data_IF_300427876842
#
_entry.id   IF_300427876842
#
_cell.length_a   1.000
_cell.length_b   1.000
_cell.length_c   1.000
_cell.angle_alpha   90.00
_cell.angle_beta   90.00
_cell.angle_gamma   90.00
#
_symmetry.space_group_name_H-M   'P 1'
#
loop_
_entity.id
_entity.type
_entity.pdbx_description
1 polymer ?
#
# COMPACT_ATOMS: atom_id res chain seq x y z
N UNK A 1 24.22 -21.94 -40.03
CA UNK A 1 25.16 -21.38 -39.45
C UNK A 1 25.15 -20.33 -39.62
N UNK A 2 24.25 -19.49 -39.17
CA UNK A 2 24.08 -17.96 -39.37
C UNK A 2 23.76 -17.52 -38.18
N UNK A 3 23.34 -17.88 -36.92
CA UNK A 3 22.20 -17.92 -35.78
C UNK A 3 23.09 -18.60 -34.39
N UNK A 4 24.05 -18.55 -34.45
CA UNK A 4 24.76 -19.16 -33.09
C UNK A 4 25.82 -17.88 -33.41
N UNK A 5 26.28 -16.99 -33.86
CA UNK A 5 27.51 -16.40 -33.71
C UNK A 5 26.88 -14.71 -33.32
N UNK A 6 25.65 -14.45 -32.58
CA UNK A 6 24.98 -12.88 -32.44
C UNK A 6 25.05 -12.78 -30.86
N UNK A 7 25.39 -13.87 -29.86
CA UNK A 7 25.40 -13.72 -28.31
C UNK A 7 26.79 -13.38 -27.66
N UNK A 8 27.59 -12.80 -28.38
CA UNK A 8 28.44 -12.23 -27.81
C UNK A 8 29.03 -10.40 -27.76
N UNK A 9 28.04 -10.24 -28.26
CA UNK A 9 28.61 -8.26 -28.44
C UNK A 9 27.55 -7.64 -27.83
N UNK A 10 27.58 -6.66 -27.13
CA UNK A 10 27.07 -6.49 -26.03
C UNK A 10 26.16 -4.57 -26.96
N UNK A 11 25.42 -5.04 -28.18
CA UNK A 11 24.57 -4.18 -28.93
C UNK A 11 23.24 -4.18 -28.79
N UNK A 12 22.74 -2.84 -28.40
CA UNK A 12 21.57 -2.66 -27.72
C UNK A 12 20.49 -3.22 -29.04
N UNK A 13 19.53 -3.48 -28.58
CA UNK A 13 18.76 -4.80 -29.31
C UNK A 13 18.07 -3.63 -30.40
N UNK A 14 18.06 -4.07 -31.34
CA UNK A 14 17.20 -3.26 -32.67
C UNK A 14 15.61 -3.42 -32.38
N UNK A 15 14.88 -2.02 -32.93
CA UNK A 15 13.15 -2.27 -32.88
C UNK A 15 12.74 -2.20 -31.29
N UNK A 16 12.30 -0.60 -31.34
CA UNK A 16 11.51 -0.30 -29.65
C UNK A 16 10.75 -1.45 -29.42
N UNK A 17 10.21 -2.30 -30.23
CA UNK A 17 9.50 -3.43 -29.54
C UNK A 17 9.58 -4.20 -29.08
N UNK A 18 11.41 -4.77 -29.44
CA UNK A 18 12.32 -5.63 -28.79
C UNK A 18 12.72 -5.10 -27.78
N UNK A 19 12.93 -4.07 -27.22
CA UNK A 19 13.01 -3.38 -25.75
C UNK A 19 12.17 -3.38 -24.78
N UNK A 20 10.80 -3.21 -25.53
CA UNK A 20 9.29 -3.37 -24.55
C UNK A 20 9.68 -4.90 -24.39
N UNK A 21 9.26 -5.80 -25.60
CA UNK A 21 9.09 -6.95 -24.65
C UNK A 21 10.31 -7.57 -23.80
N UNK A 22 11.59 -7.03 -24.24
CA UNK A 22 12.61 -7.60 -23.19
C UNK A 22 12.28 -7.07 -21.35
N UNK A 23 11.50 -5.48 -21.60
CA UNK A 23 11.43 -5.29 -20.18
C UNK A 23 9.84 -5.47 -19.89
N UNK A 24 9.38 -6.34 -20.43
CA UNK A 24 8.50 -7.00 -20.07
C UNK A 24 8.84 -8.21 -19.01
N UNK A 25 9.44 -9.24 -20.01
CA UNK A 25 10.01 -10.22 -19.69
C UNK A 25 11.01 -10.44 -18.63
N UNK A 26 11.77 -8.86 -17.87
CA UNK A 26 12.19 -8.58 -16.71
C UNK A 26 11.56 -8.51 -15.84
N UNK A 27 10.31 -7.40 -16.14
CA UNK A 27 9.24 -7.33 -15.01
C UNK A 27 8.56 -8.47 -14.67
N UNK A 28 8.25 -9.73 -15.63
CA UNK A 28 7.69 -10.82 -15.48
C UNK A 28 8.78 -11.63 -14.42
N UNK A 29 9.78 -12.06 -14.33
CA UNK A 29 10.58 -12.61 -13.97
C UNK A 29 11.50 -11.57 -12.59
N UNK A 30 11.19 -10.33 -12.31
CA UNK A 30 11.03 -9.72 -11.40
C UNK A 30 9.81 -10.27 -10.18
N UNK A 31 8.43 -10.33 -10.69
CA UNK A 31 7.21 -10.82 -10.19
C UNK A 31 7.38 -12.19 -10.21
N UNK A 32 7.68 -13.03 -10.73
CA UNK A 32 7.82 -14.34 -10.29
C UNK A 32 8.54 -14.27 -9.14
N UNK A 33 9.85 -13.90 -9.31
CA UNK A 33 11.02 -13.68 -8.21
C UNK A 33 10.22 -13.53 -6.82
N UNK A 34 10.05 -12.11 -6.69
CA UNK A 34 9.34 -11.85 -5.67
C UNK A 34 7.78 -12.56 -5.15
N UNK A 35 7.25 -13.42 -6.03
CA UNK A 35 6.37 -14.14 -5.83
C UNK A 35 6.63 -15.26 -4.96
N UNK A 36 8.04 -15.65 -5.66
CA UNK A 36 8.37 -16.97 -4.77
C UNK A 36 9.24 -16.88 -3.36
N UNK A 37 9.88 -15.53 -3.29
CA UNK A 37 10.21 -14.99 -1.87
C UNK A 37 8.57 -14.69 -1.08
N UNK A 38 8.08 -14.23 -1.31
CA UNK A 38 6.49 -14.14 -0.46
C UNK A 38 5.93 -15.53 -0.19
N UNK A 39 6.15 -16.51 -1.10
CA UNK A 39 6.07 -17.68 -0.99
C UNK A 39 6.64 -18.58 0.05
N UNK A 40 8.03 -18.33 -0.38
CA UNK A 40 9.10 -18.88 1.25
C UNK A 40 9.23 -17.81 2.66
N UNK A 41 8.71 -16.93 2.59
CA UNK A 41 8.13 -16.34 3.82
C UNK A 41 7.28 -16.58 4.87
N UNK A 42 5.88 -16.94 3.49
CA UNK A 42 5.04 -17.65 4.32
C UNK A 42 5.26 -19.05 4.61
N UNK A 43 6.27 -20.10 3.66
CA UNK A 43 6.13 -21.40 4.65
C UNK A 43 6.93 -21.55 5.54
N UNK A 44 8.22 -20.56 5.55
CA UNK A 44 9.48 -20.71 6.32
C UNK A 44 9.09 -20.08 7.97
N UNK A 45 8.48 -18.69 7.42
CA UNK A 45 8.04 -17.81 9.12
C UNK A 45 7.03 -18.67 9.51
N UNK A 46 7.56 -19.09 11.20
CA UNK A 46 6.64 -19.81 12.42
C UNK A 46 5.80 -18.12 12.25
N UNK A 47 4.59 -18.46 12.73
CA UNK A 47 3.48 -17.15 12.86
C UNK A 47 4.13 -15.86 14.02
N UNK A 48 5.17 -15.95 14.64
CA UNK A 48 5.84 -15.21 15.40
C UNK A 48 6.26 -14.17 14.50
N UNK A 49 6.91 -13.05 15.50
CA UNK A 49 7.19 -11.58 14.98
C UNK A 49 7.62 -11.19 14.06
N UNK A 50 8.87 -11.90 13.06
CA UNK A 50 8.85 -11.46 11.90
C UNK A 50 7.56 -11.83 10.74
N UNK A 51 7.36 -12.36 10.71
CA UNK A 51 5.55 -12.55 9.87
C UNK A 51 4.92 -11.24 10.30
N UNK A 52 4.56 -10.85 11.42
CA UNK A 52 3.59 -9.86 11.98
C UNK A 52 4.40 -8.71 11.49
N UNK A 53 5.82 -8.44 11.69
CA UNK A 53 6.40 -6.99 11.25
C UNK A 53 6.24 -6.74 9.62
N UNK A 54 6.52 -7.77 9.00
CA UNK A 54 6.23 -7.59 7.79
C UNK A 54 4.81 -7.59 6.93
N UNK A 55 3.55 -8.26 7.58
CA UNK A 55 2.57 -7.76 7.63
C UNK A 55 2.09 -6.24 7.35
N UNK A 56 2.57 -5.67 8.76
CA UNK A 56 2.52 -4.35 9.25
C UNK A 56 2.83 -3.36 8.36
N UNK A 57 3.80 -3.49 7.66
CA UNK A 57 4.80 -2.91 6.91
C UNK A 57 4.40 -2.74 5.36
N UNK A 58 3.87 -3.87 5.40
CA UNK A 58 3.49 -4.11 3.95
C UNK A 58 2.01 -3.13 3.64
N UNK A 59 0.87 -3.33 5.20
CA UNK A 59 -0.01 -2.56 5.03
C UNK A 59 0.16 -1.20 5.32
N UNK A 60 0.89 -1.09 5.85
CA UNK A 60 1.62 0.60 5.44
C UNK A 60 1.62 1.09 4.81
N UNK A 61 2.56 0.71 3.84
CA UNK A 61 3.10 0.93 2.41
C UNK A 61 2.35 0.69 1.38
N UNK A 62 0.92 -0.44 1.85
CA UNK A 62 -0.18 -0.10 0.54
C UNK A 62 -1.30 0.78 1.03
N UNK A 63 -1.40 0.88 2.32
CA UNK A 63 -1.98 2.41 2.56
C UNK A 63 -1.41 3.58 2.00
N UNK A 64 -0.11 3.84 2.01
CA UNK A 64 0.41 5.10 1.60
C UNK A 64 0.58 5.25 0.07
N UNK A 65 0.51 3.75 -0.42
CA UNK A 65 0.38 3.91 -1.85
C UNK A 65 -0.99 4.41 -2.57
N UNK A 66 -1.97 3.61 -2.09
CA UNK A 66 -3.33 3.98 -2.46
C UNK A 66 -3.64 5.95 -1.55
N UNK A 67 -3.15 5.94 -0.99
CA UNK A 67 -3.42 7.41 -0.52
C UNK A 67 -2.88 8.66 -1.64
N UNK A 68 -1.49 8.20 -2.23
CA UNK A 68 -0.45 8.88 -3.51
C UNK A 68 -1.28 8.38 -4.30
N UNK A 69 -1.78 7.44 -5.04
CA UNK A 69 -2.27 6.85 -6.26
C UNK A 69 -3.76 7.99 -6.08
N UNK A 70 -4.38 8.18 -5.47
CA UNK A 70 -6.14 8.73 -5.35
C UNK A 70 -5.49 10.27 -5.45
N UNK A 71 -4.64 11.04 -5.08
CA UNK A 71 -4.17 12.29 -4.88
C UNK A 71 -3.69 12.51 -6.26
N UNK A 72 -2.65 11.78 -6.95
CA UNK A 72 -2.06 11.93 -8.01
C UNK A 72 -3.32 11.75 -9.74
N UNK A 73 -4.27 10.68 -9.37
CA UNK A 73 -5.11 10.86 -10.18
C UNK A 73 -6.62 11.63 -10.15
N UNK A 74 -6.54 11.97 -8.77
CA UNK A 74 -7.35 13.18 -8.96
C UNK A 74 -6.99 14.70 -8.77
N UNK A 75 -5.47 14.76 -8.88
CA UNK A 75 -5.18 16.12 -9.26
C UNK A 75 -4.32 16.45 -10.62
N UNK A 76 -4.66 15.14 -10.67
CA UNK A 76 -4.05 15.32 -12.18
C UNK A 76 -5.45 15.47 -13.41
N UNK A 77 -6.54 15.41 -12.80
CA UNK A 77 -7.82 15.03 -13.39
C UNK A 77 -8.47 16.78 -14.03
N UNK A 78 -8.02 16.77 -15.16
CA UNK A 78 -8.09 17.78 -16.17
C UNK A 78 -10.40 18.11 -16.23
N UNK A 79 -10.63 18.84 -16.69
CA UNK A 79 -12.24 18.79 -16.84
C UNK A 79 -13.33 17.87 -16.55
N UNK A 80 -12.64 16.25 -17.11
CA UNK A 80 -13.10 15.16 -17.09
C UNK A 80 -12.56 13.97 -16.09
N UNK A 81 -13.43 14.06 -14.99
CA UNK A 81 -12.62 13.17 -13.89
C UNK A 81 -12.99 11.66 -14.22
N UNK A 82 -14.01 11.47 -14.88
CA UNK A 82 -14.30 9.61 -15.42
C UNK A 82 -13.05 8.66 -15.84
N UNK A 83 -12.07 9.35 -16.76
CA UNK A 83 -11.47 8.43 -17.73
C UNK A 83 -10.45 8.32 -16.52
N UNK A 84 -10.12 9.63 -15.27
CA UNK A 84 -8.91 9.27 -14.29
C UNK A 84 -9.44 8.10 -13.40
N UNK A 85 -10.91 8.24 -12.83
CA UNK A 85 -11.21 7.35 -12.17
C UNK A 85 -11.27 5.89 -12.68
N UNK A 86 -11.98 5.71 -13.92
CA UNK A 86 -11.71 4.09 -14.77
C UNK A 86 -10.02 3.85 -14.74
N UNK A 87 -8.99 4.80 -14.93
CA UNK A 87 -7.53 4.03 -14.45
C UNK A 87 -7.09 3.88 -13.18
N UNK A 88 -7.46 4.63 -12.33
CA UNK A 88 -7.82 4.52 -11.11
C UNK A 88 -7.91 2.88 -10.23
N UNK A 89 -9.34 2.88 -10.78
CA UNK A 89 -10.16 1.45 -10.46
C UNK A 89 -9.50 0.33 -11.30
N UNK A 90 -8.47 0.43 -12.45
CA UNK A 90 -7.40 -0.57 -13.10
C UNK A 90 -6.11 -1.03 -12.35
N UNK A 91 -5.56 0.28 -12.18
CA UNK A 91 -4.49 0.28 -11.15
C UNK A 91 -4.92 -0.46 -9.42
N UNK A 92 -6.03 0.09 -8.85
CA UNK A 92 -6.43 -0.51 -7.76
C UNK A 92 -6.79 -1.97 -8.00
N UNK A 93 -6.89 -2.65 -9.00
CA UNK A 93 -7.91 -3.86 -9.41
C UNK A 93 -8.62 -3.89 -8.63
N UNK A 94 -9.67 -2.92 -9.03
CA UNK A 94 -11.26 -2.92 -8.41
C UNK A 94 -12.17 -2.25 -9.13
N UNK A 95 -11.84 -2.55 -10.68
CA UNK A 95 -12.66 -2.69 -11.99
C UNK A 95 -14.00 -3.25 -11.54
N UNK A 96 -13.53 -5.02 -11.53
CA UNK A 96 -14.47 -5.88 -11.30
C UNK A 96 -15.71 -5.87 -9.92
N UNK A 97 -14.97 -5.28 -8.97
CA UNK A 97 -15.29 -5.19 -7.43
C UNK A 97 -16.53 -3.94 -7.83
N UNK A 98 -16.37 -2.40 -8.70
CA UNK A 98 -16.84 -1.12 -8.17
C UNK A 98 -18.13 -1.87 -9.44
N UNK A 99 -18.35 -2.28 -10.52
CA UNK A 99 -18.89 -2.57 -11.34
C UNK A 99 -20.07 -3.59 -10.98
N UNK A 100 -19.78 -4.48 -10.06
CA UNK A 100 -20.71 -5.51 -9.31
C UNK A 100 -21.28 -4.43 -8.13
N UNK A 101 -20.73 -3.92 -8.02
CA UNK A 101 -21.47 -2.91 -6.20
C UNK A 101 -21.95 -1.25 -6.84
N UNK A 102 -21.80 -0.90 -8.07
CA UNK A 102 -22.36 0.41 -8.84
C UNK A 102 -22.51 0.54 -10.23
N UNK A 103 -23.51 -0.12 -10.47
CA UNK A 103 -23.64 -0.22 -11.79
C UNK A 103 -24.00 0.81 -12.69
N UNK A 104 -24.60 2.18 -11.81
CA UNK A 104 -24.38 3.64 -12.94
C UNK A 104 -23.01 4.05 -13.34
N UNK A 105 -23.20 5.29 -13.62
CA UNK A 105 -22.22 5.58 -14.14
C UNK A 105 -20.94 5.87 -12.67
N UNK A 106 -19.74 6.60 -13.77
CA UNK A 106 -18.15 6.48 -12.65
C UNK A 106 -18.80 7.85 -11.72
N UNK A 107 -18.86 7.80 -10.68
CA UNK A 107 -19.36 8.68 -9.45
C UNK A 107 -18.06 8.49 -8.36
N UNK A 108 -17.29 9.88 -8.69
CA UNK A 108 -16.04 9.89 -7.35
C UNK A 108 -16.05 9.85 -5.79
N UNK A 109 -17.24 9.99 -5.66
CA UNK A 109 -18.12 9.31 -4.15
C UNK A 109 -17.79 8.35 -3.80
N UNK A 110 -18.62 6.99 -5.50
CA UNK A 110 -18.48 5.65 -4.76
C UNK A 110 -17.51 5.29 -5.44
N UNK A 111 -16.21 5.85 -6.32
CA UNK A 111 -15.32 5.26 -5.84
C UNK A 111 -14.11 5.57 -5.31
N UNK A 112 -14.18 6.48 -4.18
CA UNK A 112 -13.81 7.20 -2.95
C UNK A 112 -14.40 5.92 -2.03
N UNK A 113 -15.91 5.95 -1.68
CA UNK A 113 -15.87 4.79 -0.90
C UNK A 113 -15.67 3.15 -1.03
N UNK A 114 -15.42 2.99 -2.56
CA UNK A 114 -14.43 1.22 -2.75
C UNK A 114 -12.84 1.33 -2.34
N UNK A 115 -12.59 2.49 -1.98
CA UNK A 115 -10.82 2.99 -2.10
C UNK A 115 -10.46 3.16 -0.98
N UNK A 116 -11.38 4.12 -0.15
CA UNK A 116 -11.43 4.92 0.98
C UNK A 116 -11.32 4.27 2.42
N UNK A 117 -12.66 3.98 1.98
CA UNK A 117 -13.75 3.85 3.64
C UNK A 117 -14.43 2.25 3.57
N UNK A 118 -13.84 1.32 2.10
CA UNK A 118 -14.67 0.13 2.07
C UNK A 118 -13.77 -0.98 2.97
N UNK A 119 -13.62 -1.31 4.09
CA UNK A 119 -13.09 -2.33 4.96
C UNK A 119 -13.42 -3.79 4.85
N UNK A 120 -14.48 -4.16 3.90
CA UNK A 120 -14.34 -5.41 3.18
C UNK A 120 -13.56 -5.58 1.91
N UNK A 121 -13.11 -4.56 1.09
CA UNK A 121 -12.72 -4.54 0.05
C UNK A 121 -10.80 -4.60 0.37
N UNK A 122 -9.80 -5.70 0.06
CA UNK A 122 -8.52 -5.97 0.18
C UNK A 122 -7.77 -4.65 -0.20
N UNK A 123 -8.45 -3.75 -0.99
CA UNK A 123 -7.26 -2.86 -1.68
C UNK A 123 -8.10 -1.29 -1.03
N UNK A 124 -9.06 -1.34 -0.42
CA UNK A 124 -9.25 -0.34 0.26
C UNK A 124 -8.27 0.47 1.20
N UNK A 125 -7.79 1.44 1.64
CA UNK A 125 -7.15 1.80 2.67
C UNK A 125 -7.90 1.83 4.42
N UNK A 126 -8.98 1.45 4.02
CA UNK A 126 -9.73 1.22 5.48
C UNK A 126 -9.37 -0.18 5.48
N UNK A 127 -9.57 -1.23 4.66
CA UNK A 127 -9.16 -2.43 4.81
C UNK A 127 -7.15 -2.73 5.32
N UNK A 128 -6.89 -1.74 4.74
CA UNK A 128 -5.26 -1.83 5.33
C UNK A 128 -5.07 -1.56 6.62
N UNK A 129 -6.10 -0.40 6.91
CA UNK A 129 -5.51 0.07 8.04
C UNK A 129 -6.50 -0.53 9.36
N UNK A 130 -7.48 -1.23 9.05
CA UNK A 130 -7.70 -2.00 10.51
C UNK A 130 -7.11 -3.44 10.17
N UNK A 131 -6.41 -3.98 9.05
CA UNK A 131 -5.40 -5.11 9.32
C UNK A 131 -4.28 -4.49 9.99
N UNK A 132 -3.54 -3.34 9.85
CA UNK A 132 -2.53 -2.83 10.18
C UNK A 132 -3.08 -2.83 11.66
N UNK A 133 -3.66 -2.18 12.22
CA UNK A 133 -4.66 -2.27 13.52
C UNK A 133 -4.82 -3.57 14.67
N UNK A 134 -5.22 -4.54 13.61
CA UNK A 134 -5.65 -6.06 14.39
C UNK A 134 -3.66 -7.01 14.10
N UNK A 135 -3.12 -6.18 13.38
CA UNK A 135 -1.54 -6.93 13.36
C UNK A 135 -0.90 -5.98 14.88
N UNK A 136 -1.55 -5.13 14.81
CA UNK A 136 -0.80 -4.21 16.30
C UNK A 136 -1.11 -4.83 17.76
N UNK A 137 -1.95 -4.93 17.69
CA UNK A 137 -3.33 -5.20 18.81
C UNK A 137 -2.27 -7.07 19.00
N UNK A 138 -2.49 -7.83 17.98
CA UNK A 138 -1.47 -9.21 18.15
C UNK A 138 -0.36 -9.10 18.38
N UNK A 139 0.67 -8.11 18.28
CA UNK A 139 1.87 -7.79 18.67
C UNK A 139 1.84 -7.97 19.82
N UNK A 140 1.20 -6.99 20.95
CA UNK A 140 0.89 -6.57 22.06
C UNK A 140 0.43 -7.50 23.06
N UNK A 141 -0.24 -8.29 22.63
CA UNK A 141 -1.37 -9.45 23.41
C UNK A 141 -0.14 -9.89 24.06
N UNK A 142 0.78 -10.55 23.33
CA UNK A 142 2.15 -11.26 23.82
C UNK A 142 3.23 -10.59 24.76
N UNK A 143 2.65 -9.70 25.09
CA UNK A 143 3.61 -8.29 26.30
C UNK A 143 2.60 -8.28 26.89
N UNK A 144 2.99 -8.87 28.39
CA UNK A 144 2.30 -8.96 29.93
C UNK A 144 1.90 -7.38 29.81
N UNK A 145 1.21 -6.38 30.21
CA UNK A 145 0.93 -4.97 30.97
C UNK A 145 0.67 -4.11 29.34
N UNK A 146 0.71 -4.23 28.60
CA UNK A 146 0.68 -3.15 26.94
C UNK A 146 -0.86 -2.62 27.11
N UNK A 147 -1.59 -1.95 28.05
CA UNK A 147 -2.72 -1.79 27.72
C UNK A 147 -3.09 -0.71 26.61
N UNK A 148 -2.10 0.30 26.72
CA UNK A 148 -2.39 1.66 26.37
C UNK A 148 -0.65 1.87 25.41
N UNK A 149 -0.62 1.38 24.66
CA UNK A 149 0.60 1.16 23.47
C UNK A 149 0.68 2.34 22.15
N UNK A 150 1.44 3.12 22.45
CA UNK A 150 1.86 4.59 21.62
C UNK A 150 1.25 3.98 20.19
N UNK A 151 1.92 3.25 19.72
CA UNK A 151 1.86 2.61 18.65
C UNK A 151 0.05 1.98 18.17
N UNK A 152 -0.27 1.27 19.22
CA UNK A 152 -1.50 1.01 19.35
C UNK A 152 -2.46 2.64 19.00
N UNK A 153 -2.06 3.67 19.33
CA UNK A 153 -2.96 4.61 19.85
C UNK A 153 -2.69 5.60 18.52
N UNK A 154 -1.32 5.29 17.69
CA UNK A 154 -1.42 5.36 16.16
C UNK A 154 -1.93 5.07 15.24
N UNK A 155 -2.10 3.93 15.29
CA UNK A 155 -2.75 2.92 14.64
C UNK A 155 -4.32 2.73 14.46
N UNK A 156 -5.05 3.26 15.89
CA UNK A 156 -6.15 3.25 16.04
C UNK A 156 -6.70 4.76 15.28
N UNK A 157 -5.51 5.84 15.50
CA UNK A 157 -6.04 7.54 15.05
C UNK A 157 -5.72 7.11 13.45
N UNK A 158 -5.45 6.31 12.90
CA UNK A 158 -4.89 6.25 11.36
C UNK A 158 -6.31 5.74 10.94
N UNK A 159 -6.96 4.66 11.29
CA UNK A 159 -8.25 3.96 11.34
C UNK A 159 -9.30 5.14 11.63
N UNK A 160 -9.15 5.84 12.60
CA UNK A 160 -10.21 7.12 12.63
C UNK A 160 -10.02 7.82 11.83
N UNK A 161 -8.91 8.26 11.09
CA UNK A 161 -9.03 9.48 10.07
C UNK A 161 -9.92 9.12 8.80
N UNK A 162 -9.73 7.63 8.66
CA UNK A 162 -10.75 6.92 7.26
C UNK A 162 -12.54 6.90 7.78
N UNK A 163 -12.35 6.33 8.70
CA UNK A 163 -14.11 6.08 9.53
C UNK A 163 -14.32 7.25 9.88
N UNK A 164 -13.67 8.78 10.30
CA UNK A 164 -14.47 10.14 10.09
C UNK A 164 -14.56 10.75 8.61
N UNK A 165 -13.88 10.59 7.43
CA UNK A 165 -13.45 11.18 6.24
C UNK A 165 -15.08 10.70 6.03
N UNK A 166 -15.33 12.36 5.32
CA UNK A 166 -16.92 12.06 4.58
C UNK A 166 -16.49 12.35 2.89
N UNK A 167 -16.69 11.32 2.17
CA UNK A 167 -16.44 11.09 0.85
C UNK A 167 -16.91 12.32 -0.42
N UNK A 168 -17.95 13.02 0.13
CA UNK A 168 -18.22 13.95 -0.59
C UNK A 168 -17.20 14.98 -0.05
N UNK A 169 -16.79 15.57 0.93
CA UNK A 169 -16.14 16.44 0.94
C UNK A 169 -14.81 16.36 0.52
N UNK A 170 -13.98 14.96 0.76
CA UNK A 170 -13.03 14.36 -0.38
C UNK A 170 -12.72 14.51 -2.04
N UNK A 171 -14.44 14.07 -2.52
CA UNK A 171 -14.24 14.70 -3.91
C UNK A 171 -14.75 16.28 -4.12
N UNK A 172 -14.78 16.84 -3.54
CA UNK A 172 -15.21 18.04 -3.44
C UNK A 172 -14.10 18.81 -4.28
N UNK A 173 -13.71 19.47 -5.19
CA UNK A 173 -13.17 20.47 -5.84
C UNK A 173 -12.86 22.01 -5.14
N UNK A 174 -11.62 22.99 -5.04
CA UNK A 174 -11.76 23.91 -4.94
C UNK A 174 -11.42 24.77 -5.99
N UNK A 175 -11.54 25.95 -6.07
CA UNK A 175 -11.76 26.83 -7.23
C UNK A 175 -9.99 26.88 -8.35
N UNK A 176 -9.31 26.10 -7.42
CA UNK A 176 -7.83 25.89 -8.42
C UNK A 176 -8.13 23.98 -8.77
N UNK A 177 -9.53 23.21 -8.45
CA UNK A 177 -9.45 22.57 -9.05
C UNK A 177 -8.55 21.29 -8.11
N UNK A 178 -7.82 21.51 -7.01
CA UNK A 178 -7.17 21.07 -6.16
C UNK A 178 -8.40 20.32 -4.84
N UNK A 179 -7.81 18.93 -4.41
CA UNK A 179 -8.99 18.33 -3.91
C UNK A 179 -8.43 18.69 -2.04
N UNK A 180 -8.36 19.40 -2.07
CA UNK A 180 -7.42 20.23 -0.07
C UNK A 180 -8.04 19.14 1.18
N UNK A 181 -9.23 18.46 1.45
CA UNK A 181 -9.80 17.27 1.98
C UNK A 181 -9.01 16.17 1.63
N UNK A 182 -8.63 15.86 0.77
CA UNK A 182 -8.16 14.52 0.09
C UNK A 182 -6.95 14.91 0.47
N UNK A 183 -5.79 15.97 0.26
CA UNK A 183 -4.67 16.21 0.55
C UNK A 183 -3.94 16.47 1.93
N UNK A 184 -5.48 17.00 2.84
CA UNK A 184 -4.85 16.91 4.19
C UNK A 184 -4.67 15.78 4.99
N UNK A 185 -6.10 14.76 4.35
CA UNK A 185 -6.36 13.16 4.77
C UNK A 185 -5.07 12.29 4.59
N UNK A 186 -4.66 12.41 3.69
CA UNK A 186 -3.66 11.84 2.81
C UNK A 186 -2.09 12.33 3.52
N UNK A 187 -1.90 13.27 3.65
CA UNK A 187 -1.08 14.36 5.06
C UNK A 187 -0.94 13.62 6.16
N UNK A 188 -1.86 13.71 6.60
CA UNK A 188 -1.95 13.28 7.86
C UNK A 188 -1.78 11.43 8.48
N UNK A 189 -2.45 10.92 7.08
CA UNK A 189 -2.14 10.08 7.18
C UNK A 189 -0.76 8.92 6.96
N UNK A 190 -0.17 9.96 6.32
CA UNK A 190 1.53 9.48 6.15
C UNK A 190 2.34 10.21 7.01
N UNK A 191 1.84 11.08 7.99
CA UNK A 191 2.51 11.91 9.32
C UNK A 191 2.29 9.95 10.40
N UNK A 192 0.95 9.94 10.24
CA UNK A 192 0.87 9.08 11.68
C UNK A 192 1.33 7.73 11.05
N UNK A 193 1.23 7.38 9.99
CA UNK A 193 2.14 5.87 9.57
C UNK A 193 3.49 6.19 9.44
N UNK A 194 3.62 7.19 9.53
CA UNK A 194 5.60 7.12 9.80
C UNK A 194 6.06 7.12 11.39
N UNK A 195 5.74 8.30 12.15
CA UNK A 195 5.31 8.17 13.43
C UNK A 195 5.13 6.59 13.94
N UNK A 196 4.14 6.00 13.36
CA UNK A 196 4.31 4.64 13.79
C UNK A 196 5.03 3.85 13.30
N UNK A 197 6.04 3.82 12.18
CA UNK A 197 7.11 3.06 11.61
C UNK A 197 7.84 3.26 12.93
N UNK A 198 8.57 4.72 13.12
CA UNK A 198 9.83 5.35 14.08
C UNK A 198 9.23 4.47 15.32
N UNK A 199 8.14 4.28 16.12
CA UNK A 199 7.89 3.85 17.21
C UNK A 199 8.06 2.66 17.09
N UNK A 200 7.02 1.77 16.26
CA UNK A 200 7.80 0.19 16.36
C UNK A 200 9.68 -0.05 15.93
N UNK A 201 10.12 0.96 15.20
CA UNK A 201 11.64 0.75 14.94
C UNK A 201 12.27 0.90 16.59
N UNK A 202 12.05 1.82 17.75
CA UNK A 202 12.52 1.99 18.58
C UNK A 202 12.01 1.12 19.50
N UNK A 203 11.12 0.59 19.50
CA UNK A 203 10.57 -0.74 20.23
C UNK A 203 11.18 -1.70 20.56
N UNK A 204 11.38 -1.76 19.22
CA UNK A 204 10.69 -3.77 18.49
C UNK A 204 12.90 -3.96 18.11
N UNK A 205 12.97 -3.16 17.47
CA UNK A 205 14.13 -3.31 16.47
C UNK A 205 15.07 -2.51 17.22
N UNK A 206 15.57 -1.99 18.20
CA UNK A 206 16.47 -1.30 19.07
C UNK A 206 16.78 -2.23 19.73
N UNK A 207 16.21 -2.92 20.71
CA UNK A 207 16.62 -3.94 21.99
C UNK A 207 16.79 -5.15 21.06
N UNK A 208 16.77 -5.78 19.95
CA UNK A 208 17.45 -6.85 19.41
C UNK A 208 18.14 -6.37 19.12
N UNK A 209 19.12 -5.11 18.69
CA UNK A 209 20.49 -4.99 18.40
C UNK A 209 21.47 -5.26 19.58
N UNK A 210 20.62 -4.85 20.54
CA UNK A 210 21.60 -4.91 22.02
C UNK A 210 21.54 -6.87 22.77
N UNK A 211 20.74 -7.63 22.21
CA UNK A 211 20.53 -9.04 22.68
C UNK A 211 21.89 -9.58 21.62
N UNK A 212 21.61 -9.17 20.68
CA UNK A 212 22.85 -9.82 19.76
C UNK A 212 24.93 -9.55 20.18
N UNK A 213 24.82 -8.82 20.90
CA UNK A 213 26.47 -8.23 21.47
C UNK A 213 26.47 -8.99 22.62
N UNK A 214 25.15 -9.72 23.59
CA UNK A 214 25.63 -9.74 24.95
C UNK A 214 25.79 -11.51 24.98
N UNK A 215 25.83 -11.95 24.19
CA UNK A 215 26.11 -13.86 24.64
C UNK A 215 27.67 -13.73 23.86
N UNK A 216 28.83 -13.17 24.49
CA UNK A 216 30.07 -13.83 25.40
C UNK A 216 30.45 -13.37 26.16
N UNK A 217 30.52 -14.26 26.76
CA UNK A 217 31.31 -15.07 28.47
C UNK A 217 31.22 -16.36 28.31
#
# INVERSE_FOLDING_TARGET
>A
MAVEAMVVAGYPPAAAAQRYLAGLDLLDNVVLTLSAFSGLLMENTTRGFGWRFLEIGRRMERALHAAELLRCALGSAAAELEPCLRVLLQIADSSITYRSRYPTALHPDSVLELLVADESNPRSMGFQLATLLHQINRLQEKEEGASESFERGLALKAVGLIRSSVMADLSRRDDEGRFPALEELAGQLKSTLWELSDGLTVRYFTNLIACRFTTSS
#
